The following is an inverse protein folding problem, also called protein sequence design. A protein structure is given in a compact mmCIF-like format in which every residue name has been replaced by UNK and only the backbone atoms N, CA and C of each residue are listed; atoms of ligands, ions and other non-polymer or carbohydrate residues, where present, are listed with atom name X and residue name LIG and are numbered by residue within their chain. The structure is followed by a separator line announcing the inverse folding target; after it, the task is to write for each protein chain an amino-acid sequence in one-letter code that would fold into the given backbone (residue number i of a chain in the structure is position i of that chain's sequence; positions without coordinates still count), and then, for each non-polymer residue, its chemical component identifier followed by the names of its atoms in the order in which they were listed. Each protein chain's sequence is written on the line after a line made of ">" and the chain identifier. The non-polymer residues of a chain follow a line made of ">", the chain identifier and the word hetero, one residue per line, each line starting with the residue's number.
data_IF_331642651708
#
_entry.id   IF_331642651708
#
_cell.length_a   1.000
_cell.length_b   1.000
_cell.length_c   1.000
_cell.angle_alpha   90.00
_cell.angle_beta   90.00
_cell.angle_gamma   90.00
#
_symmetry.space_group_name_H-M   'P 1'
#
loop_
_entity.id
_entity.type
_entity.pdbx_description
1 polymer ?
#
# COMPACT_ATOMS: atom_id res chain seq x y z
N UNK A 1 -4.13 9.12 5.76
CA UNK A 1 -4.06 10.80 5.51
C UNK A 1 -3.97 11.68 6.88
N UNK A 2 -3.02 12.47 6.30
CA UNK A 2 -3.03 13.70 7.20
C UNK A 2 -4.09 14.46 7.72
N UNK A 3 -3.95 14.30 8.98
CA UNK A 3 -5.77 14.89 9.79
C UNK A 3 -5.39 16.64 9.73
N UNK A 4 -4.72 17.22 8.85
CA UNK A 4 -4.48 18.85 8.70
C UNK A 4 -4.81 19.04 7.19
N UNK A 5 -5.24 18.30 6.60
CA UNK A 5 -5.62 18.67 4.91
C UNK A 5 -6.81 19.31 4.76
N UNK A 6 -6.98 20.61 4.48
CA UNK A 6 -8.33 21.28 4.10
C UNK A 6 -8.93 20.87 2.50
N UNK A 7 -10.26 20.77 2.74
CA UNK A 7 -10.40 20.15 1.08
C UNK A 7 -12.35 20.48 1.22
N UNK A 8 -12.85 20.76 0.56
CA UNK A 8 -14.55 21.00 0.71
C UNK A 8 -15.02 19.70 -0.37
N UNK A 9 -15.91 19.48 0.07
CA UNK A 9 -16.64 18.14 -0.50
C UNK A 9 -17.67 18.38 -1.45
N UNK A 10 -17.58 17.93 -2.93
CA UNK A 10 -18.79 18.51 -3.81
C UNK A 10 -19.43 17.18 -4.15
N UNK A 11 -18.83 15.83 -3.23
CA UNK A 11 -19.89 15.06 -3.61
C UNK A 11 -19.73 14.00 -2.00
N UNK A 12 -20.57 13.62 -1.77
CA UNK A 12 -20.63 12.53 -0.42
C UNK A 12 -21.56 11.67 -0.91
N UNK A 13 -21.02 9.97 -0.81
CA UNK A 13 -22.08 8.86 -1.22
C UNK A 13 -21.43 7.75 -0.09
N UNK A 14 -22.75 7.29 0.48
CA UNK A 14 -22.67 6.19 0.99
C UNK A 14 -22.63 4.55 -0.31
N UNK A 15 -21.66 3.25 0.22
CA UNK A 15 -21.81 2.64 -0.81
C UNK A 15 -21.82 1.27 -0.16
N UNK A 16 -22.35 0.34 0.34
CA UNK A 16 -22.21 -1.28 0.73
C UNK A 16 -21.98 -2.06 -0.56
N UNK A 17 -20.92 -3.21 0.25
CA UNK A 17 -20.66 -3.90 -0.80
C UNK A 17 -21.42 -4.85 -1.21
N UNK A 18 -21.62 -5.59 -1.74
CA UNK A 18 -22.84 -6.70 -2.65
C UNK A 18 -22.89 -7.85 -1.55
N UNK A 19 -21.77 -7.77 -0.86
CA UNK A 19 -22.10 -8.65 0.78
C UNK A 19 -22.49 -8.49 1.65
N UNK A 20 -23.17 -6.94 1.69
CA UNK A 20 -23.63 -6.35 2.57
C UNK A 20 -22.25 -6.37 3.67
N UNK A 21 -21.10 -6.63 3.74
CA UNK A 21 -19.97 -6.86 5.08
C UNK A 21 -19.37 -5.53 5.11
N UNK A 22 -19.07 -4.73 4.31
CA UNK A 22 -18.11 -3.64 4.21
C UNK A 22 -19.28 -2.11 3.65
N UNK A 23 -19.28 -0.87 4.38
CA UNK A 23 -19.78 0.17 3.83
C UNK A 23 -18.83 1.07 3.68
N UNK A 24 -18.71 1.77 2.70
CA UNK A 24 -17.71 2.24 2.23
C UNK A 24 -18.26 4.00 2.27
N UNK A 25 -18.07 4.92 2.74
CA UNK A 25 -18.49 6.39 2.38
C UNK A 25 -16.60 7.07 1.23
N UNK A 26 -17.48 7.62 -0.32
CA UNK A 26 -16.73 7.74 -1.32
C UNK A 26 -17.28 9.55 -1.30
N UNK A 27 -16.00 10.03 -0.89
CA UNK A 27 -16.39 11.83 -1.08
C UNK A 27 -15.58 12.13 -2.41
N UNK A 28 -16.20 12.67 -3.26
CA UNK A 28 -15.20 13.50 -3.85
C UNK A 28 -15.06 15.57 -3.43
N UNK A 29 -13.73 15.36 -3.82
CA UNK A 29 -13.37 16.65 -2.78
C UNK A 29 -12.43 17.74 -3.76
N UNK A 30 -12.33 19.00 -2.85
CA UNK A 30 -11.38 20.02 -3.82
C UNK A 30 -10.43 20.19 -2.85
N UNK A 31 -9.14 20.36 -3.32
CA UNK A 31 -8.13 20.74 -2.47
C UNK A 31 -7.41 22.12 -3.80
N UNK A 32 -7.58 23.33 -2.82
CA UNK A 32 -7.21 24.55 -3.35
C UNK A 32 -5.67 25.06 -3.19
N UNK A 33 -4.80 24.75 -3.78
CA UNK A 33 -3.31 24.86 -3.43
C UNK A 33 -2.54 25.91 -4.70
N UNK A 34 -2.18 27.07 -4.02
CA UNK A 34 -1.18 27.70 -5.21
C UNK A 34 -2.02 28.39 -6.24
N UNK A 35 -3.55 28.66 -5.59
CA UNK A 35 -4.94 29.00 -6.86
C UNK A 35 -5.12 27.84 -7.70
N UNK A 36 -4.62 26.64 -7.93
CA UNK A 36 -5.16 25.85 -8.69
C UNK A 36 -5.98 24.91 -8.01
N UNK A 37 -7.16 24.70 -8.11
CA UNK A 37 -8.22 23.38 -7.78
C UNK A 37 -7.34 21.85 -7.89
N UNK A 38 -7.40 21.03 -6.81
CA UNK A 38 -7.04 19.70 -7.83
C UNK A 38 -8.66 18.87 -6.60
N UNK A 39 -8.87 18.26 -8.08
CA UNK A 39 -9.96 17.52 -7.53
C UNK A 39 -9.18 15.81 -7.14
N UNK A 40 -10.08 15.42 -6.04
CA UNK A 40 -9.60 14.08 -5.94
C UNK A 40 -10.42 13.34 -5.43
N UNK A 41 -10.78 11.96 -4.28
CA UNK A 41 -11.69 10.92 -4.42
C UNK A 41 -11.24 10.63 -2.95
N UNK A 42 -12.20 10.36 -1.98
CA UNK A 42 -11.80 10.16 -0.60
C UNK A 42 -12.88 8.86 -0.35
N UNK A 43 -11.91 7.51 -0.04
CA UNK A 43 -12.63 6.55 0.34
C UNK A 43 -12.44 5.97 1.87
N UNK A 44 -13.76 5.90 2.46
CA UNK A 44 -13.03 5.92 3.92
C UNK A 44 -13.95 4.77 4.14
N UNK A 45 -13.46 3.88 5.02
CA UNK A 45 -13.86 2.18 5.18
C UNK A 45 -13.16 1.65 6.90
N UNK A 46 -14.04 0.89 7.32
CA UNK A 46 -13.61 0.21 8.85
C UNK A 46 -13.03 -0.78 8.17
N UNK A 47 -11.54 -0.89 8.49
CA UNK A 47 -10.77 -2.08 8.87
C UNK A 47 -10.83 -3.21 9.83
N UNK A 48 -11.84 -3.68 9.74
CA UNK A 48 -11.60 -5.01 10.96
C UNK A 48 -10.57 -6.31 11.12
N UNK A 49 -9.76 -5.75 11.75
CA UNK A 49 -8.46 -7.17 11.99
C UNK A 49 -9.22 -7.79 13.15
N UNK A 50 -8.58 -9.21 12.89
CA UNK A 50 -9.09 -10.04 13.91
C UNK A 50 -8.44 -9.41 15.24
N UNK A 51 -8.99 -9.81 16.33
CA UNK A 51 -7.81 -9.45 17.55
C UNK A 51 -7.54 -7.77 17.82
N UNK A 52 -7.97 -6.81 17.18
CA UNK A 52 -7.84 -5.50 16.87
C UNK A 52 -9.50 -4.68 16.75
N UNK A 53 -9.30 -3.85 17.74
CA UNK A 53 -10.28 -3.02 17.44
C UNK A 53 -10.60 -2.31 16.42
N UNK A 54 -11.68 -1.96 15.86
CA UNK A 54 -12.03 -1.39 14.37
C UNK A 54 -11.50 -0.34 13.83
N UNK A 55 -10.54 -0.10 13.14
CA UNK A 55 -9.82 1.03 12.48
C UNK A 55 -10.87 2.06 11.37
N UNK A 56 -10.88 3.55 11.33
CA UNK A 56 -10.86 4.02 10.18
C UNK A 56 -10.27 4.46 9.64
N UNK A 57 -10.28 4.01 8.25
CA UNK A 57 -8.99 3.74 7.60
C UNK A 57 -9.84 5.30 6.18
N UNK A 58 -8.68 6.03 6.07
CA UNK A 58 -9.38 6.91 4.65
C UNK A 58 -8.27 7.18 3.84
N UNK A 59 -8.76 6.89 2.29
CA UNK A 59 -7.91 6.69 1.48
C UNK A 59 -7.97 7.79 0.30
N UNK A 60 -6.92 8.54 -0.21
CA UNK A 60 -7.63 9.52 -1.29
C UNK A 60 -6.71 8.68 -2.85
N UNK A 61 -7.52 9.42 -3.93
CA UNK A 61 -6.32 8.96 -4.91
C UNK A 61 -7.74 10.15 -6.40
N UNK A 62 -6.83 10.31 -7.33
CA UNK A 62 -6.99 11.01 -8.42
C UNK A 62 -7.67 10.10 -9.01
N UNK A 63 -7.85 8.49 -9.21
CA UNK A 63 -8.53 7.96 -9.84
C UNK A 63 -10.01 7.66 -9.79
N UNK A 64 -11.15 8.08 -10.77
CA UNK A 64 -12.55 7.50 -10.61
C UNK A 64 -12.78 6.94 -11.38
N UNK A 65 -12.63 6.32 -11.96
CA UNK A 65 -12.71 4.75 -12.88
C UNK A 65 -12.64 3.78 -12.28
N UNK A 66 -11.94 3.52 -10.95
CA UNK A 66 -11.55 2.02 -10.85
C UNK A 66 -12.19 1.86 -9.25
N UNK A 67 -13.21 0.76 -9.35
CA UNK A 67 -14.22 0.13 -8.49
C UNK A 67 -13.88 0.11 -6.96
N UNK A 68 -14.47 1.00 -5.91
CA UNK A 68 -13.84 1.16 -4.65
C UNK A 68 -13.01 -0.41 -3.79
N UNK A 69 -13.90 -1.60 -4.26
CA UNK A 69 -13.09 -2.59 -3.69
C UNK A 69 -11.23 -2.71 -4.30
N UNK A 70 -11.43 -2.51 -5.65
CA UNK A 70 -9.89 -2.69 -6.25
C UNK A 70 -9.04 -1.73 -5.88
N UNK A 71 -9.01 -0.65 -5.25
CA UNK A 71 -8.63 0.75 -4.74
C UNK A 71 -8.39 -0.13 -3.09
N UNK A 72 -9.24 -0.07 -2.68
CA UNK A 72 -8.84 -1.25 -1.20
C UNK A 72 -7.92 -1.75 -0.74
N UNK A 73 -8.18 -2.81 -1.95
CA UNK A 73 -7.11 -4.15 -2.45
C UNK A 73 -5.48 -3.63 -2.89
N UNK A 74 -5.58 -2.62 -3.67
CA UNK A 74 -4.19 -2.19 -3.46
C UNK A 74 -3.58 -1.48 -2.36
N UNK A 75 -3.99 -0.68 -1.74
CA UNK A 75 -3.93 -0.16 -0.63
C UNK A 75 -3.16 -1.39 0.47
N UNK A 76 -4.57 -2.21 0.62
CA UNK A 76 -4.09 -3.39 1.51
C UNK A 76 -2.71 -3.71 1.30
N UNK A 77 -2.32 -4.21 -0.22
CA UNK A 77 -0.87 -4.73 -0.74
C UNK A 77 0.11 -4.06 -0.59
N UNK A 78 -0.26 -2.85 -0.42
CA UNK A 78 0.81 -2.08 0.14
C UNK A 78 1.94 -2.25 0.84
N UNK A 79 1.23 -2.74 2.21
CA UNK A 79 2.13 -3.12 3.24
C UNK A 79 2.85 -4.33 2.89
N UNK A 80 2.87 -5.04 2.05
CA UNK A 80 3.55 -5.75 1.43
C UNK A 80 4.76 -5.18 1.07
N UNK A 81 4.94 -4.86 0.38
CA UNK A 81 6.37 -3.44 -0.10
C UNK A 81 6.59 -3.19 1.50
N UNK A 82 6.66 -2.76 2.28
CA UNK A 82 6.91 -2.46 3.48
C UNK A 82 7.41 -3.20 4.17
N UNK A 83 7.02 -4.74 4.25
CA UNK A 83 7.15 -5.99 4.84
C UNK A 83 8.54 -6.15 3.93
N UNK A 84 8.43 -6.26 2.41
CA UNK A 84 9.66 -6.77 2.09
C UNK A 84 10.96 -6.48 2.14
N UNK A 85 10.69 -4.37 2.24
CA UNK A 85 12.02 -3.73 2.58
C UNK A 85 12.16 -3.99 3.90
N UNK A 86 11.42 -4.48 4.98
CA UNK A 86 11.90 -4.66 6.48
C UNK A 86 12.59 -5.90 5.97
N UNK A 87 12.37 -7.16 5.69
CA UNK A 87 12.75 -8.32 5.54
C UNK A 87 14.05 -8.20 4.78
N UNK A 88 14.33 -7.24 3.33
CA UNK A 88 16.35 -6.86 2.98
C UNK A 88 16.89 -6.37 3.86
N UNK A 89 16.07 -5.22 4.69
CA UNK A 89 16.93 -4.47 5.34
C UNK A 89 17.56 -5.45 6.65
N UNK A 90 17.08 -6.69 7.06
CA UNK A 90 17.11 -7.65 8.32
C UNK A 90 17.96 -8.56 7.71
N UNK A 91 18.00 -9.14 6.35
CA UNK A 91 18.92 -10.00 5.88
C UNK A 91 20.06 -9.50 5.05
N UNK A 92 19.87 -8.74 4.33
CA UNK A 92 20.90 -7.90 3.45
C UNK A 92 21.81 -6.97 4.53
N UNK A 93 22.74 -6.61 4.44
CA UNK A 93 23.76 -5.94 4.77
C UNK A 93 23.75 -4.37 4.21
N UNK A 94 22.67 -4.21 3.74
CA UNK A 94 22.54 -2.41 3.27
C UNK A 94 22.88 -1.37 3.75
N UNK A 95 23.16 -1.57 5.08
CA UNK A 95 23.71 -0.21 5.81
C UNK A 95 25.22 0.30 5.22
N UNK A 96 26.22 -0.90 4.51
CA UNK A 96 27.39 -0.53 3.78
C UNK A 96 26.95 -1.17 2.42
N UNK A 97 27.67 0.27 1.70
CA UNK A 97 27.85 -0.15 0.06
C UNK A 97 29.50 -0.25 0.31
N UNK A 98 29.64 -1.22 -0.85
CA UNK A 98 30.85 -1.48 -1.23
C UNK A 98 31.67 -0.64 -2.46
N UNK A 99 30.69 0.39 -3.24
CA UNK A 99 31.30 1.25 -4.15
C UNK A 99 30.25 2.28 -3.55
N UNK A 100 31.19 3.69 -4.01
CA UNK A 100 30.79 4.80 -4.11
C UNK A 100 29.68 5.38 -5.24
N UNK A 101 30.31 4.74 -6.23
CA UNK A 101 29.23 5.37 -7.49
C UNK A 101 28.06 4.57 -7.24
N UNK A 102 26.98 5.64 -7.72
CA UNK A 102 25.99 5.51 -8.51
C UNK A 102 25.74 4.17 -9.28
N UNK A 103 25.98 3.38 -9.95
CA UNK A 103 25.98 2.75 -10.49
C UNK A 103 26.78 1.04 -9.45
N UNK A 104 27.65 1.10 -8.51
CA UNK A 104 27.45 0.10 -8.03
C UNK A 104 26.39 -0.11 -6.46
N UNK A 105 25.95 1.12 -6.22
CA UNK A 105 24.94 0.99 -5.33
C UNK A 105 23.42 -0.15 -5.92
N UNK A 106 23.64 0.63 -6.91
CA UNK A 106 22.41 0.19 -7.78
C UNK A 106 22.40 -1.43 -7.94
N UNK A 107 23.47 -1.80 -8.12
CA UNK A 107 24.44 -3.26 -8.79
C UNK A 107 24.12 -4.40 -7.16
N UNK A 108 24.69 -3.63 -6.28
CA UNK A 108 23.99 -4.15 -4.55
C UNK A 108 22.76 -4.33 -4.77
N UNK A 109 22.20 -3.50 -5.11
CA UNK A 109 20.30 -3.07 -4.31
C UNK A 109 19.78 -4.60 -5.52
N UNK A 110 20.04 -4.40 -6.83
CA UNK A 110 19.18 -5.34 -7.67
C UNK A 110 20.06 -7.07 -7.33
N UNK A 111 21.26 -7.17 -7.25
CA UNK A 111 21.56 -8.39 -6.89
C UNK A 111 20.72 -8.78 -5.14
N UNK A 112 20.69 -7.71 -4.45
CA UNK A 112 20.12 -8.28 -3.03
C UNK A 112 18.74 -8.71 -3.70
N UNK A 113 18.05 -7.74 -4.41
CA UNK A 113 16.52 -8.40 -4.82
C UNK A 113 16.50 -9.08 -5.47
N UNK A 114 17.47 -9.30 -6.57
CA UNK A 114 17.47 -11.09 -7.26
C UNK A 114 17.37 -12.67 -6.22
N UNK A 115 18.57 -11.99 -5.04
CA UNK A 115 19.08 -13.40 -3.92
C UNK A 115 18.01 -13.70 -3.35
N UNK A 116 17.23 -12.15 -2.46
CA UNK A 116 15.69 -12.46 -1.92
C UNK A 116 14.85 -13.09 -2.48
N UNK A 117 14.56 -12.87 -3.91
CA UNK A 117 13.60 -13.51 -4.61
C UNK A 117 13.90 -15.06 -4.76
N UNK A 118 15.16 -15.26 -5.04
CA UNK A 118 15.87 -17.12 -4.94
C UNK A 118 15.40 -17.68 -3.89
N UNK A 119 15.71 -17.10 -2.87
CA UNK A 119 16.16 -17.61 -1.36
C UNK A 119 14.29 -17.83 -0.84
N UNK A 120 13.63 -16.52 -1.64
CA UNK A 120 11.85 -16.93 -1.03
C UNK A 120 11.58 -18.59 -2.12
N UNK A 121 11.73 -18.39 -3.86
CA UNK A 121 11.30 -19.81 -4.26
C UNK A 121 12.06 -21.04 -3.64
N UNK A 122 13.11 -20.52 -3.34
CA UNK A 122 13.81 -21.94 -2.02
C UNK A 122 13.32 -22.17 -1.07
N UNK A 123 12.71 -21.56 -0.65
CA UNK A 123 12.14 -21.74 0.35
C UNK A 123 10.54 -22.44 0.25
N UNK A 124 9.78 -21.95 -0.57
CA UNK A 124 8.55 -22.17 -1.33
C UNK A 124 8.48 -23.67 -1.62
N UNK A 125 9.54 -24.16 -2.70
CA UNK A 125 10.11 -25.33 -2.72
C UNK A 125 10.10 -26.55 -1.56
N UNK A 126 10.95 -25.67 -0.29
CA UNK A 126 11.25 -26.54 0.41
C UNK A 126 10.27 -27.61 1.11
N UNK A 127 9.15 -26.34 1.58
CA UNK A 127 7.90 -26.37 2.43
C UNK A 127 7.26 -27.38 1.52
N UNK A 128 6.98 -26.98 0.20
CA UNK A 128 5.94 -28.42 -0.43
C UNK A 128 6.79 -30.01 -0.39
N UNK A 129 7.87 -29.55 -0.14
CA UNK A 129 8.64 -31.34 -0.28
C UNK A 129 7.92 -31.82 1.20
N UNK A 130 7.89 -31.02 2.50
CA UNK A 130 7.72 -31.07 4.04
C UNK A 130 6.00 -31.66 4.07
N UNK A 131 5.06 -30.61 3.22
CA UNK A 131 3.74 -31.84 3.54
C UNK A 131 3.27 -32.33 2.64
N UNK A 132 4.27 -33.69 1.65
CA UNK A 132 4.05 -34.94 1.42
C UNK A 132 4.53 -35.66 2.39
#
# INVERSE_FOLDING_TARGET
>A
MKKNLSYEVLVDCMHQNPQGMMEFREQVVVFRKDGINHIARIITYVDFKKGKSPKLISLLTNDFDMPLETIVAIYRRRWQIESLFKQIKQNFPLRYFYGASANAIKIQIWVTLIANLLLSVLQCKLERRRSI
#
